data_IF_660074787263
#
_entry.id   IF_660074787263
#
_cell.length_a   1.000
_cell.length_b   1.000
_cell.length_c   1.000
_cell.angle_alpha   90.00
_cell.angle_beta   90.00
_cell.angle_gamma   90.00
#
_symmetry.space_group_name_H-M   'P 1'
#
loop_
_entity.id
_entity.type
_entity.pdbx_description
1 polymer ?
#
# COMPACT_ATOMS: atom_id res chain seq x y z
N UNK A 1 0.81 -19.09 -16.37
CA UNK A 1 -0.49 -18.50 -15.79
C UNK A 1 -0.35 -17.24 -16.24
N UNK A 2 -1.67 -17.54 -16.60
CA UNK A 2 -2.47 -16.13 -17.92
C UNK A 2 -2.82 -15.25 -16.94
N UNK A 3 -2.05 -13.48 -17.32
CA UNK A 3 -2.59 -12.86 -16.37
C UNK A 3 -3.59 -12.08 -17.23
N UNK A 4 -4.74 -12.22 -17.12
CA UNK A 4 -6.70 -11.25 -18.00
C UNK A 4 -6.39 -9.90 -17.28
N UNK A 5 -6.13 -9.22 -17.74
CA UNK A 5 -5.96 -7.69 -18.36
C UNK A 5 -7.45 -7.38 -18.58
N UNK A 6 -8.12 -6.77 -18.34
CA UNK A 6 -9.34 -6.16 -18.64
C UNK A 6 -9.88 -5.22 -18.06
N UNK A 7 -10.00 -3.86 -19.16
CA UNK A 7 -10.10 -2.57 -19.62
C UNK A 7 -11.79 -2.02 -18.60
N UNK A 8 -11.82 -1.56 -17.34
CA UNK A 8 -13.79 -1.36 -17.28
C UNK A 8 -14.11 0.12 -17.26
N UNK A 9 -14.64 0.95 -17.54
CA UNK A 9 -14.69 2.14 -17.49
C UNK A 9 -15.94 2.82 -16.46
N UNK A 10 -16.15 1.82 -15.40
CA UNK A 10 -16.79 2.61 -14.52
C UNK A 10 -16.19 1.98 -12.80
N UNK A 11 -16.53 3.33 -11.93
CA UNK A 11 -16.83 3.12 -10.60
C UNK A 11 -15.63 3.57 -9.61
N UNK A 12 -15.57 4.50 -8.99
CA UNK A 12 -15.24 4.59 -7.72
C UNK A 12 -13.36 3.95 -7.38
N UNK A 13 -13.46 2.70 -8.11
CA UNK A 13 -11.84 2.45 -7.54
C UNK A 13 -10.81 3.52 -8.45
N UNK A 14 -9.20 3.17 -8.65
CA UNK A 14 -8.10 3.42 -9.37
C UNK A 14 -7.84 2.71 -10.03
N UNK A 15 -7.66 1.04 -9.13
CA UNK A 15 -7.56 -0.02 -9.95
C UNK A 15 -8.77 -1.37 -8.88
N UNK A 16 -8.24 -2.16 -9.72
CA UNK A 16 -9.40 -3.50 -8.88
C UNK A 16 -9.10 -4.87 -9.41
N UNK A 17 -8.67 -5.91 -8.37
CA UNK A 17 -8.56 -7.02 -8.61
C UNK A 17 -9.18 -8.41 -8.22
N UNK A 18 -10.38 -8.48 -9.05
CA UNK A 18 -11.32 -9.55 -8.46
C UNK A 18 -10.51 -10.82 -8.47
N UNK A 19 -10.78 -12.03 -7.52
CA UNK A 19 -10.56 -13.39 -7.71
C UNK A 19 -11.83 -13.91 -8.53
N UNK A 20 -11.37 -14.77 -9.57
CA UNK A 20 -12.41 -14.71 -11.17
C UNK A 20 -13.82 -14.81 -11.11
N UNK A 21 -13.96 -14.75 -12.06
CA UNK A 21 -15.51 -15.26 -12.44
C UNK A 21 -15.22 -16.54 -12.91
N UNK A 22 -16.04 -17.47 -12.45
CA UNK A 22 -16.11 -19.10 -12.73
C UNK A 22 -16.03 -19.33 -14.43
N UNK A 23 -16.02 -18.30 -14.82
CA UNK A 23 -15.34 -18.76 -16.80
C UNK A 23 -14.43 -18.45 -17.02
N UNK A 24 -13.28 -18.02 -15.93
CA UNK A 24 -11.82 -17.48 -16.60
C UNK A 24 -11.14 -17.57 -15.47
N UNK A 25 -10.01 -18.44 -15.71
CA UNK A 25 -9.39 -19.13 -15.10
C UNK A 25 -7.83 -18.29 -14.28
N UNK A 26 -9.00 -17.24 -13.31
CA UNK A 26 -7.50 -16.24 -12.82
C UNK A 26 -8.19 -14.56 -12.45
N UNK A 27 -7.33 -14.46 -11.59
CA UNK A 27 -7.33 -12.92 -11.32
C UNK A 27 -7.56 -11.79 -12.36
N UNK A 28 -8.32 -11.14 -12.38
CA UNK A 28 -8.63 -10.19 -13.45
C UNK A 28 -7.81 -8.33 -12.51
N UNK A 29 -6.98 -8.17 -13.63
CA UNK A 29 -6.80 -6.05 -13.22
C UNK A 29 -7.60 -5.13 -13.94
N UNK A 30 -8.00 -4.80 -13.16
CA UNK A 30 -8.67 -3.45 -14.35
C UNK A 30 -8.22 -2.14 -13.43
N UNK A 31 -8.10 -1.23 -14.18
CA UNK A 31 -7.65 0.35 -14.07
C UNK A 31 -8.67 0.81 -14.97
N UNK A 32 -8.16 1.95 -14.32
CA UNK A 32 -9.45 3.33 -14.39
C UNK A 32 -8.92 4.26 -15.40
N UNK A 33 -9.72 4.41 -16.71
CA UNK A 33 -9.27 5.03 -17.78
C UNK A 33 -9.01 6.57 -17.10
N UNK A 34 -9.48 7.04 -16.44
CA UNK A 34 -8.79 8.28 -16.22
C UNK A 34 -7.33 8.74 -15.74
N UNK A 35 -6.38 7.10 -15.59
CA UNK A 35 -5.08 7.01 -14.85
C UNK A 35 -4.20 7.91 -16.56
N UNK A 36 -4.57 7.33 -17.43
CA UNK A 36 -3.91 7.31 -18.56
C UNK A 36 -3.74 8.93 -18.69
N UNK A 37 -4.59 9.88 -18.47
CA UNK A 37 -4.27 11.24 -18.43
C UNK A 37 -3.15 11.64 -17.10
N UNK A 38 -2.65 10.94 -16.49
CA UNK A 38 -2.03 11.42 -15.34
C UNK A 38 -0.28 10.97 -16.14
N UNK A 39 -0.15 10.06 -16.98
CA UNK A 39 0.86 9.65 -17.25
C UNK A 39 1.17 8.12 -17.52
N UNK A 40 2.07 7.54 -18.31
CA UNK A 40 1.98 6.33 -18.29
C UNK A 40 2.68 5.86 -16.77
N UNK A 41 3.43 6.32 -16.13
CA UNK A 41 3.96 5.84 -14.62
C UNK A 41 2.95 5.36 -13.79
N UNK A 42 1.91 6.75 -13.82
CA UNK A 42 0.72 6.43 -13.33
C UNK A 42 0.25 4.93 -13.37
N UNK A 43 0.08 4.66 -14.70
CA UNK A 43 -0.52 3.27 -15.29
C UNK A 43 0.56 1.86 -14.15
N UNK A 44 1.98 2.12 -14.60
CA UNK A 44 2.49 1.46 -14.22
C UNK A 44 2.26 0.97 -12.45
N UNK A 45 2.61 2.28 -11.84
CA UNK A 45 2.28 2.05 -10.37
C UNK A 45 1.16 1.27 -9.73
N UNK A 46 0.10 1.66 -10.45
CA UNK A 46 -1.26 0.93 -10.37
C UNK A 46 -1.76 -0.42 -10.48
N UNK A 47 -1.05 -0.25 -11.95
CA UNK A 47 -0.57 -2.14 -12.23
C UNK A 47 0.01 -2.70 -11.06
N UNK A 48 1.31 -2.24 -10.94
CA UNK A 48 2.37 -2.80 -9.77
C UNK A 48 1.19 -3.02 -8.42
N UNK A 49 0.28 -2.01 -7.81
CA UNK A 49 -0.38 -2.30 -6.71
C UNK A 49 -1.21 -3.44 -7.11
N UNK A 50 -1.88 -3.52 -8.31
CA UNK A 50 -3.23 -4.36 -8.70
C UNK A 50 -2.86 -5.70 -9.04
N UNK A 51 -1.03 -6.03 -9.72
CA UNK A 51 -0.06 -7.22 -9.47
C UNK A 51 -0.09 -7.69 -8.22
N UNK A 52 -0.07 -6.76 -6.96
CA UNK A 52 0.38 -7.33 -5.85
C UNK A 52 -0.76 -8.11 -5.61
N UNK A 53 -1.61 -7.55 -5.49
CA UNK A 53 -3.41 -8.38 -4.83
C UNK A 53 -3.75 -9.63 -5.78
N UNK A 54 -3.08 -9.45 -7.28
CA UNK A 54 -3.09 -10.81 -8.08
C UNK A 54 -2.37 -11.85 -7.43
N UNK A 55 -1.00 -11.82 -6.89
CA UNK A 55 -0.50 -12.27 -5.62
C UNK A 55 -0.76 -13.05 -5.21
N UNK A 56 -1.46 -12.16 -4.32
CA UNK A 56 -1.85 -12.73 -2.82
C UNK A 56 -3.17 -13.37 -3.26
N UNK A 57 -3.73 -13.18 -4.21
CA UNK A 57 -4.94 -14.22 -4.77
C UNK A 57 -4.27 -15.53 -4.76
N UNK A 58 -3.85 -15.47 -5.88
CA UNK A 58 -3.05 -16.72 -6.38
C UNK A 58 -2.26 -17.58 -5.69
N UNK A 59 -1.83 -16.88 -4.61
CA UNK A 59 -1.04 -17.80 -3.50
C UNK A 59 -1.65 -17.93 -2.26
N UNK A 60 -3.35 -17.42 -1.92
CA UNK A 60 -4.16 -17.80 -1.01
C UNK A 60 -3.83 -16.96 0.07
N UNK A 61 -2.99 -15.58 -0.21
CA UNK A 61 -2.99 -15.25 0.91
C UNK A 61 -4.12 -13.86 1.15
N UNK A 62 -4.16 -13.28 2.34
CA UNK A 62 -5.14 -12.47 2.88
C UNK A 62 -4.88 -11.09 2.12
N UNK A 63 -5.67 -10.36 1.24
CA UNK A 63 -5.32 -9.42 0.07
C UNK A 63 -5.75 -8.15 1.00
N UNK A 64 -6.15 -7.97 2.07
CA UNK A 64 -6.38 -6.19 2.97
C UNK A 64 -5.16 -5.87 3.20
N UNK A 65 -4.99 -4.78 3.07
CA UNK A 65 -4.11 -4.31 2.83
C UNK A 65 -3.00 -3.33 4.43
N UNK A 66 -4.06 -4.73 5.03
CA UNK A 66 -3.48 -4.19 6.77
C UNK A 66 -2.99 -5.57 7.22
N UNK A 67 -2.90 -6.57 6.34
CA UNK A 67 -1.97 -7.89 6.60
C UNK A 67 -0.95 -8.12 6.69
N UNK A 68 -0.44 -8.87 7.16
CA UNK A 68 1.57 -9.06 7.70
C UNK A 68 2.01 -9.55 6.12
N UNK A 69 1.22 -10.37 5.26
CA UNK A 69 1.02 -10.99 4.11
C UNK A 69 1.50 -9.59 2.95
N UNK A 70 0.28 -8.18 3.17
CA UNK A 70 0.85 -7.08 2.56
C UNK A 70 1.76 -6.48 2.29
N UNK A 71 2.19 -6.03 3.83
CA UNK A 71 2.96 -5.18 4.15
C UNK A 71 4.65 -5.87 4.01
N UNK A 72 4.55 -7.40 4.35
CA UNK A 72 5.61 -8.27 3.86
C UNK A 72 6.27 -8.00 2.41
N UNK A 73 5.26 -8.05 1.69
CA UNK A 73 5.45 -8.32 -0.01
C UNK A 73 5.50 -6.48 -0.60
N UNK A 74 5.12 -5.84 0.23
CA UNK A 74 5.46 -4.31 0.00
C UNK A 74 7.29 -4.27 0.32
N UNK A 75 7.29 -4.39 1.37
CA UNK A 75 9.01 -4.50 1.64
C UNK A 75 9.88 -5.40 0.76
N UNK A 76 9.49 -6.92 -0.14
CA UNK A 76 10.18 -7.48 -0.78
C UNK A 76 10.27 -6.44 -1.92
N UNK A 77 8.91 -5.89 -2.76
CA UNK A 77 9.16 -5.41 -3.86
C UNK A 77 9.66 -3.96 -4.05
N UNK A 78 9.69 -3.39 -3.14
CA UNK A 78 10.24 -1.69 -2.72
C UNK A 78 11.59 -1.70 -3.91
N UNK A 79 12.52 -2.09 -3.67
CA UNK A 79 13.69 -1.90 -4.05
C UNK A 79 13.35 -1.88 -5.18
N UNK A 80 12.93 -3.09 -5.89
CA UNK A 80 12.32 -2.97 -7.44
C UNK A 80 11.65 -1.76 -8.17
N UNK A 81 10.95 -1.84 -7.32
CA UNK A 81 9.31 -0.31 -7.93
C UNK A 81 9.75 0.54 -7.16
N UNK A 82 10.44 0.95 -6.56
CA UNK A 82 10.64 2.44 -6.06
C UNK A 82 12.63 3.01 -5.92
N UNK A 83 13.20 1.80 -6.05
CA UNK A 83 14.29 2.13 -6.58
C UNK A 83 15.20 2.00 -5.12
N UNK A 84 14.22 1.80 -3.56
CA UNK A 84 15.01 1.86 -2.55
C UNK A 84 14.23 0.83 -1.56
N UNK A 85 14.51 0.10 -0.46
CA UNK A 85 14.37 -0.76 0.52
C UNK A 85 13.04 0.49 1.30
N UNK A 86 11.61 -0.01 1.68
CA UNK A 86 11.17 0.83 2.71
C UNK A 86 10.95 -0.44 4.17
N UNK A 87 11.10 0.28 5.35
CA UNK A 87 10.85 0.11 6.65
C UNK A 87 9.45 0.28 7.40
N UNK A 88 8.87 -0.46 6.17
CA UNK A 88 7.75 -0.61 7.00
C UNK A 88 6.96 -2.05 7.58
N UNK A 89 6.67 -2.29 8.74
CA UNK A 89 5.96 -3.23 9.64
C UNK A 89 4.55 -2.97 10.15
N UNK A 90 4.09 -3.89 10.34
CA UNK A 90 2.67 -3.89 10.59
C UNK A 90 2.89 -3.82 12.60
N UNK A 91 2.00 -3.00 13.37
CA UNK A 91 2.05 -2.76 14.48
C UNK A 91 2.81 -1.77 14.83
N UNK A 92 3.75 -1.39 13.94
CA UNK A 92 4.45 -0.15 14.44
C UNK A 92 4.24 1.21 14.13
N UNK A 93 2.94 1.75 14.44
CA UNK A 93 2.11 2.32 15.09
C UNK A 93 2.00 2.68 16.26
N UNK A 94 3.19 2.35 17.27
CA UNK A 94 3.05 2.02 18.87
C UNK A 94 4.45 2.29 18.99
N UNK A 95 5.03 3.70 19.04
CA UNK A 95 6.75 3.88 19.97
C UNK A 95 6.50 4.15 21.50
N UNK A 96 7.11 3.06 22.12
CA UNK A 96 7.64 3.55 23.90
C UNK A 96 8.02 4.82 23.78
N UNK A 97 7.38 6.08 24.57
CA UNK A 97 7.97 6.97 25.12
C UNK A 97 8.15 7.07 26.35
N UNK A 98 9.40 7.80 27.29
CA UNK A 98 8.92 8.29 28.60
C UNK A 98 7.95 9.21 28.86
N UNK A 99 7.26 9.00 29.46
CA UNK A 99 6.11 9.75 30.00
C UNK A 99 5.89 9.89 31.70
N UNK A 100 5.80 11.48 32.27
CA UNK A 100 5.49 12.03 33.43
C UNK A 100 5.27 10.32 34.33
N UNK A 101 5.73 10.22 35.47
CA UNK A 101 4.87 8.87 36.45
C UNK A 101 3.66 10.13 37.39
N UNK A 102 2.56 9.40 36.84
CA UNK A 102 1.87 9.96 37.91
C UNK A 102 1.74 10.00 39.07
N UNK A 103 2.14 8.75 39.59
CA UNK A 103 2.47 8.37 40.42
C UNK A 103 4.03 8.60 41.73
N UNK A 104 4.64 9.31 41.02
CA UNK A 104 5.95 9.92 41.39
C UNK A 104 5.64 10.97 42.45
N UNK A 105 6.44 10.63 43.65
CA UNK A 105 6.24 11.54 44.73
C UNK A 105 7.75 12.33 45.17
N UNK A 106 8.21 12.81 45.44
CA UNK A 106 9.39 13.37 46.30
C UNK A 106 9.57 12.92 47.38
N UNK A 107 10.72 11.92 46.95
CA UNK A 107 10.81 11.16 48.49
C UNK A 107 10.58 9.73 48.41
N UNK A 108 9.74 9.09 47.39
CA UNK A 108 9.23 7.75 47.33
C UNK A 108 10.23 7.18 46.56
N UNK A 109 9.65 6.06 46.45
CA UNK A 109 10.54 4.51 45.30
C UNK A 109 10.49 4.91 44.32
N UNK A 110 9.11 5.74 43.91
CA UNK A 110 8.53 5.26 42.25
C UNK A 110 9.65 6.03 41.64
N UNK A 111 9.72 5.84 40.43
CA UNK A 111 10.43 6.60 39.05
C UNK A 111 9.57 7.62 38.55
N UNK A 112 10.51 8.40 38.21
CA UNK A 112 10.28 10.26 37.98
C UNK A 112 9.39 10.14 36.34
N UNK A 113 9.18 9.24 35.69
CA UNK A 113 8.90 8.70 34.55
C UNK A 113 8.61 7.02 34.43
N UNK A 114 7.53 6.87 33.82
CA UNK A 114 6.80 5.36 33.52
C UNK A 114 7.06 5.24 31.50
N UNK A 115 7.24 4.41 31.38
CA UNK A 115 7.50 3.49 30.13
C UNK A 115 6.17 3.76 29.50
N UNK A 116 5.51 4.34 28.43
CA UNK A 116 3.92 4.11 27.46
C UNK A 116 4.74 3.85 26.67
N UNK A 117 3.54 3.13 25.69
CA UNK A 117 3.12 2.52 24.46
C UNK A 117 2.36 4.16 24.14
N UNK A 118 2.58 4.60 23.17
CA UNK A 118 2.19 5.74 22.51
C UNK A 118 1.83 5.33 20.93
N UNK A 119 0.46 5.76 20.70
CA UNK A 119 0.47 5.79 19.05
C UNK A 119 0.87 6.92 18.14
N UNK A 120 1.43 6.32 17.34
CA UNK A 120 2.85 7.22 16.71
C UNK A 120 1.74 7.30 14.97
N UNK A 121 1.85 8.48 14.18
CA UNK A 121 1.10 8.29 12.92
C UNK A 121 2.08 7.27 12.24
N UNK A 122 0.94 6.07 12.29
CA UNK A 122 1.25 4.91 10.94
C UNK A 122 1.31 5.61 9.86
N UNK A 123 2.32 4.90 8.99
CA UNK A 123 2.60 4.85 7.45
C UNK A 123 1.08 4.14 6.55
N UNK A 124 0.70 3.41 7.27
CA UNK A 124 -0.82 2.46 6.77
C UNK A 124 -0.77 3.14 5.71
N UNK A 125 -1.21 4.36 5.54
CA UNK A 125 -2.35 5.10 4.37
C UNK A 125 -1.38 4.85 3.30
N UNK A 126 0.12 5.00 3.55
CA UNK A 126 0.67 5.19 2.69
C UNK A 126 1.52 3.73 1.67
N UNK A 127 1.50 2.84 2.90
CA UNK A 127 1.57 1.63 2.43
C UNK A 127 -0.25 1.24 1.90
N UNK A 128 -0.65 0.95 2.38
CA UNK A 128 -2.36 0.77 1.42
C UNK A 128 -2.27 0.93 0.08
N UNK A 129 -1.65 2.69 -0.63
CA UNK A 129 -1.81 2.96 -1.43
C UNK A 129 -0.37 2.73 -2.10
N UNK A 130 0.35 2.20 -1.65
CA UNK A 130 1.94 1.80 -2.43
C UNK A 130 1.63 1.31 -3.94
N UNK A 131 2.68 1.67 -5.18
CA UNK A 131 3.75 2.45 -4.61
C UNK A 131 3.32 4.11 -5.11
N UNK A 132 2.40 4.23 -4.98
CA UNK A 132 2.43 5.77 -5.47
C UNK A 132 2.88 6.61 -4.42
N UNK A 133 2.06 6.88 -3.04
CA UNK A 133 2.24 7.80 -2.21
C UNK A 133 3.75 7.18 -1.52
N UNK A 134 4.27 6.66 -2.22
CA UNK A 134 6.35 6.53 -1.62
C UNK A 134 7.19 7.19 -2.69
N UNK A 135 6.17 7.75 -4.13
CA UNK A 135 6.33 8.67 -4.99
C UNK A 135 7.22 9.94 -4.51
N UNK A 136 7.99 10.39 -4.72
CA UNK A 136 8.75 11.87 -4.17
C UNK A 136 7.58 13.15 -4.63
N UNK A 137 7.39 14.83 -4.24
CA UNK A 137 6.67 15.31 -4.38
C UNK A 137 7.27 15.83 -5.88
N UNK A 138 5.85 16.06 -6.45
CA UNK A 138 6.51 16.32 -8.29
C UNK A 138 6.71 15.26 -9.51
N UNK A 139 6.76 14.40 -8.99
CA UNK A 139 7.15 12.97 -9.58
C UNK A 139 6.99 12.86 -10.82
N UNK A 140 7.42 12.66 -11.53
CA UNK A 140 7.72 13.26 -13.37
C UNK A 140 6.67 11.65 -13.69
N UNK A 141 5.30 11.59 -13.41
CA UNK A 141 4.55 10.35 -14.41
C UNK A 141 4.79 10.18 -15.25
N UNK A 142 5.48 11.02 -16.38
CA UNK A 142 5.66 11.03 -17.80
C UNK A 142 4.82 11.33 -18.53
N UNK A 143 4.69 11.01 -20.41
CA UNK A 143 3.45 11.59 -20.90
C UNK A 143 2.47 11.00 -20.38
N UNK A 144 1.12 11.64 -20.64
CA UNK A 144 -0.28 11.09 -20.84
C UNK A 144 -0.39 9.94 -22.07
N UNK A 145 -1.03 9.35 -22.00
CA UNK A 145 -1.50 7.94 -22.92
C UNK A 145 -2.81 8.60 -23.71
N UNK A 146 -2.70 9.09 -24.85
CA UNK A 146 -4.11 9.44 -25.39
C UNK A 146 -4.91 8.09 -25.44
N UNK A 147 -6.19 7.85 -25.01
CA UNK A 147 -7.13 7.34 -25.15
C UNK A 147 -8.25 7.84 -25.98
N UNK A 148 -7.76 7.60 -27.63
CA UNK A 148 -9.11 8.76 -28.36
C UNK A 148 -10.07 8.14 -28.29
N UNK A 149 -10.93 8.65 -27.55
CA UNK A 149 -12.79 8.55 -27.64
C UNK A 149 -13.32 8.53 -28.77
N UNK A 150 -13.71 7.37 -29.74
CA UNK A 150 -14.66 6.91 -30.59
C UNK A 150 -16.36 7.12 -30.75
#
# INVERSE_FOLDING_TARGET
MPIVIGITAYGGCVGLTRAGHPALDGPRITIASNLFAVGRRRVDDTMAHEMLHAWLITTGKPTEHDTDAWYRAVRELSPAVLGHALAVERGTDRKSVRVPNPNYAPGGDEPRTVVRKVRVASQHAKVATWPSAFRPEGFDYGKPISCPTY
#
